data_IF_859080624300
#
_entry.id   IF_859080624300
#
_cell.length_a   1.000
_cell.length_b   1.000
_cell.length_c   1.000
_cell.angle_alpha   90.00
_cell.angle_beta   90.00
_cell.angle_gamma   90.00
#
_symmetry.space_group_name_H-M   'P 1'
#
loop_
_entity.id
_entity.type
_entity.pdbx_description
1 polymer ?
#
# COMPACT_ATOMS: atom_id res chain seq x y z
N UNK A 1 22.37 1.79 -10.38
CA UNK A 1 21.30 2.18 -10.34
C UNK A 1 20.52 3.02 -9.02
N UNK A 2 20.57 3.86 -8.61
CA UNK A 2 19.66 4.11 -7.61
C UNK A 2 18.63 3.94 -7.09
N UNK A 3 17.87 2.85 -6.69
CA UNK A 3 16.73 2.75 -6.60
C UNK A 3 16.40 3.53 -4.67
N UNK A 4 15.48 3.63 -4.67
CA UNK A 4 14.99 4.08 -3.51
C UNK A 4 15.53 3.41 -2.51
N UNK A 5 15.68 3.42 -1.16
CA UNK A 5 16.24 2.61 -0.19
C UNK A 5 14.98 1.78 0.15
N UNK A 6 13.72 2.25 0.12
CA UNK A 6 12.48 1.69 0.14
C UNK A 6 12.23 0.71 -0.57
N UNK A 7 12.85 0.72 -1.91
CA UNK A 7 12.79 -0.39 -2.98
C UNK A 7 13.80 -1.66 -2.43
N UNK A 8 14.83 -1.12 -2.06
CA UNK A 8 16.03 -2.25 -1.35
C UNK A 8 15.35 -2.84 -0.37
N UNK A 9 14.47 -2.18 0.40
CA UNK A 9 14.41 -2.45 1.69
C UNK A 9 13.41 -3.71 1.82
N UNK A 10 11.95 -3.52 0.90
CA UNK A 10 11.63 -4.52 0.10
C UNK A 10 11.87 -6.08 -0.28
N UNK A 11 12.56 -5.68 -1.54
CA UNK A 11 13.71 -6.78 -2.16
C UNK A 11 14.23 -7.43 -1.34
N UNK A 12 14.50 -7.12 -0.46
CA UNK A 12 15.27 -7.97 1.08
C UNK A 12 14.67 -8.18 1.80
N UNK A 13 13.52 -7.73 2.61
CA UNK A 13 12.44 -8.53 3.04
C UNK A 13 11.87 -9.72 2.40
N UNK A 14 11.59 -9.32 0.93
CA UNK A 14 11.14 -10.60 0.35
C UNK A 14 11.75 -11.74 -0.05
N UNK A 15 13.10 -11.65 -0.11
CA UNK A 15 14.00 -12.59 -0.08
C UNK A 15 14.39 -12.26 -1.91
N UNK A 16 14.11 -11.58 -2.22
CA UNK A 16 14.36 -11.06 -3.76
C UNK A 16 15.86 -10.97 -4.18
N UNK A 17 16.40 -11.83 -4.57
CA UNK A 17 17.57 -11.74 -4.97
C UNK A 17 18.47 -11.72 -6.37
N UNK A 18 17.06 -11.26 -7.79
CA UNK A 18 17.00 -11.08 -9.27
C UNK A 18 17.55 -9.84 -8.89
N UNK A 19 18.85 -9.58 -9.89
CA UNK A 19 18.94 -8.28 -10.61
C UNK A 19 18.30 -7.15 -11.09
N UNK A 20 17.84 -6.18 -11.25
CA UNK A 20 16.94 -5.26 -11.93
C UNK A 20 18.02 -4.89 -13.51
N UNK A 21 17.67 -5.12 -14.23
CA UNK A 21 17.78 -4.48 -15.60
C UNK A 21 17.01 -3.14 -15.81
N UNK A 22 17.72 -2.08 -16.15
CA UNK A 22 17.03 -1.13 -16.86
C UNK A 22 17.19 -1.46 -18.71
N UNK A 23 15.68 -1.34 -18.39
CA UNK A 23 16.16 -1.13 -20.09
C UNK A 23 15.40 -0.05 -20.86
N UNK A 24 15.08 1.52 -19.85
CA UNK A 24 15.34 2.53 -20.63
C UNK A 24 15.37 3.36 -19.39
N UNK A 25 16.34 4.66 -19.57
CA UNK A 25 16.40 5.69 -18.59
C UNK A 25 15.71 6.82 -18.72
N UNK A 26 14.70 6.85 -17.69
CA UNK A 26 13.77 8.54 -17.57
C UNK A 26 13.90 9.31 -16.80
N UNK A 27 13.77 10.45 -17.29
CA UNK A 27 13.64 11.76 -16.35
C UNK A 27 12.65 12.52 -16.62
N UNK A 28 11.64 12.13 -15.14
CA UNK A 28 10.64 13.44 -15.39
C UNK A 28 10.77 15.08 -15.80
N UNK A 29 9.40 15.29 -16.53
CA UNK A 29 9.31 16.70 -16.91
C UNK A 29 9.61 17.47 -15.73
N UNK A 30 9.23 17.03 -14.38
CA UNK A 30 9.06 18.23 -13.67
C UNK A 30 9.08 16.86 -12.15
N UNK A 31 8.96 18.07 -11.26
CA UNK A 31 8.63 17.44 -9.95
C UNK A 31 6.97 16.54 -9.32
N UNK A 32 6.90 15.17 -9.87
CA UNK A 32 5.89 14.58 -9.80
C UNK A 32 5.87 13.38 -8.32
N UNK A 33 4.57 13.21 -7.87
CA UNK A 33 3.99 12.78 -7.19
C UNK A 33 5.23 12.41 -5.50
N UNK A 34 5.31 11.25 -5.13
CA UNK A 34 6.15 11.38 -3.45
C UNK A 34 6.23 9.89 -3.09
N UNK A 35 8.20 9.49 -2.96
CA UNK A 35 8.35 8.23 -2.54
C UNK A 35 7.57 7.54 -1.50
N UNK A 36 6.63 6.07 -1.96
CA UNK A 36 6.00 5.74 -1.03
C UNK A 36 6.44 5.97 0.66
N UNK A 37 7.69 5.92 0.96
CA UNK A 37 7.91 5.84 2.47
C UNK A 37 8.38 7.59 2.98
N UNK A 38 7.36 8.46 2.15
CA UNK A 38 7.85 10.03 1.98
C UNK A 38 6.58 10.65 2.23
N UNK A 39 5.74 9.48 1.92
CA UNK A 39 4.39 10.28 1.62
C UNK A 39 3.60 10.02 2.92
N UNK A 40 3.06 11.67 3.15
CA UNK A 40 2.01 12.25 4.17
C UNK A 40 1.41 11.26 4.85
N UNK A 41 1.02 11.55 5.83
CA UNK A 41 -0.33 10.70 6.62
C UNK A 41 -1.68 10.66 6.45
N UNK A 42 -1.86 11.92 5.60
CA UNK A 42 -3.44 11.79 4.46
C UNK A 42 -3.11 11.38 3.77
N UNK A 43 -2.00 11.18 2.72
CA UNK A 43 -1.39 10.71 1.70
C UNK A 43 -1.54 8.78 1.35
N UNK A 44 -0.87 8.72 2.36
CA UNK A 44 -0.88 6.89 3.11
C UNK A 44 -1.89 6.25 3.68
N UNK A 45 -3.13 7.42 4.25
CA UNK A 45 -4.32 6.70 4.17
C UNK A 45 -5.42 6.60 3.00
N UNK A 46 -4.91 7.27 2.42
CA UNK A 46 -5.96 7.37 0.69
C UNK A 46 -5.25 6.63 0.26
N UNK A 47 -4.01 6.43 0.36
CA UNK A 47 -3.40 5.07 -0.47
C UNK A 47 -3.05 3.48 0.10
N UNK A 48 -3.40 3.94 0.87
CA UNK A 48 -3.28 2.06 1.55
C UNK A 48 -4.05 1.18 1.66
N UNK A 49 -3.26 0.03 1.95
CA UNK A 49 -3.62 -1.65 1.93
C UNK A 49 -3.50 -1.68 3.67
N UNK A 50 -4.20 -2.29 4.49
CA UNK A 50 -4.70 -2.89 5.75
C UNK A 50 -4.79 -3.93 5.75
N UNK A 51 -3.77 -5.04 6.24
CA UNK A 51 -3.96 -6.42 6.45
C UNK A 51 -4.70 -5.99 8.03
N UNK A 52 -6.04 -6.22 7.66
CA UNK A 52 -6.95 -6.87 8.92
C UNK A 52 -7.12 -8.07 9.17
N UNK A 53 -6.59 -8.22 10.69
CA UNK A 53 -7.34 -9.63 11.07
C UNK A 53 -8.51 -9.74 11.87
N UNK A 54 -9.20 -9.95 10.68
CA UNK A 54 -11.05 -10.02 10.62
C UNK A 54 -11.15 -10.45 12.11
N UNK A 55 -11.97 -10.43 13.03
CA UNK A 55 -12.35 -10.97 14.26
C UNK A 55 -13.72 -11.85 13.71
N UNK A 56 -13.70 -13.33 14.70
CA UNK A 56 -15.48 -13.67 14.07
C UNK A 56 -16.14 -12.79 15.09
N UNK A 57 -17.11 -13.09 13.85
CA UNK A 57 -19.16 -12.87 14.49
C UNK A 57 -19.04 -12.01 13.18
N UNK A 58 -17.95 -10.39 13.01
CA UNK A 58 -18.70 -9.71 11.77
C UNK A 58 -18.32 -10.16 10.28
N UNK A 59 -19.26 -9.68 9.44
CA UNK A 59 -19.12 -9.82 8.17
C UNK A 59 -17.85 -9.32 7.62
N UNK A 60 -17.33 -9.60 6.39
CA UNK A 60 -16.55 -8.88 5.59
C UNK A 60 -16.52 -7.39 5.53
N UNK A 61 -17.82 -7.06 4.97
CA UNK A 61 -18.73 -5.76 4.42
C UNK A 61 -18.45 -4.69 5.61
N UNK A 62 -18.88 -5.07 7.52
CA UNK A 62 -18.95 -4.59 8.04
C UNK A 62 -17.65 -4.12 8.82
N UNK A 63 -16.70 -5.42 8.64
CA UNK A 63 -15.61 -4.70 9.10
C UNK A 63 -14.78 -3.60 8.01
N UNK A 64 -15.08 -3.64 6.85
CA UNK A 64 -14.71 -2.52 5.81
C UNK A 64 -15.17 -1.43 6.25
N UNK A 65 -16.69 -1.69 6.53
CA UNK A 65 -17.63 -0.41 6.65
C UNK A 65 -16.99 0.56 7.97
N UNK A 66 -16.25 -0.22 9.29
CA UNK A 66 -15.77 0.00 10.23
C UNK A 66 -14.49 0.70 9.57
N UNK A 67 -13.67 0.54 9.18
CA UNK A 67 -12.54 1.06 8.60
C UNK A 67 -12.87 2.25 7.74
N UNK A 68 -13.70 2.26 6.69
CA UNK A 68 -14.13 3.55 6.33
C UNK A 68 -14.37 5.07 7.17
N UNK A 69 -15.40 4.28 7.83
CA UNK A 69 -16.38 5.64 8.97
C UNK A 69 -14.80 5.96 10.05
N UNK A 70 -13.87 4.76 10.83
CA UNK A 70 -12.90 5.37 11.69
C UNK A 70 -11.95 6.57 11.07
N UNK A 71 -12.02 6.26 9.56
CA UNK A 71 -11.09 6.95 9.21
C UNK A 71 -11.98 8.23 8.05
N UNK A 72 -13.01 8.25 8.35
CA UNK A 72 -13.89 9.27 7.11
C UNK A 72 -13.61 9.40 5.91
N UNK A 73 -13.35 7.88 5.30
CA UNK A 73 -12.96 7.55 4.26
C UNK A 73 -14.32 7.91 3.22
N UNK A 74 -14.21 8.16 1.63
CA UNK A 74 -14.88 8.09 0.90
C UNK A 74 -15.57 6.64 -0.01
N UNK A 75 -14.16 6.13 0.44
CA UNK A 75 -14.60 4.84 -0.78
C UNK A 75 -13.49 3.62 0.36
N UNK A 76 -13.98 2.18 0.56
CA UNK A 76 -13.28 0.96 1.29
C UNK A 76 -13.65 -0.06 0.19
N UNK A 77 -13.02 -1.00 0.10
CA UNK A 77 -12.85 -2.17 -0.04
C UNK A 77 -12.32 -3.41 0.55
N UNK A 78 -12.71 -4.51 0.41
CA UNK A 78 -12.23 -5.75 1.03
C UNK A 78 -11.13 -7.01 -0.18
N UNK A 79 -10.16 -7.83 -0.05
CA UNK A 79 -9.66 -8.18 -0.80
C UNK A 79 -10.54 -9.57 -1.14
N UNK A 80 -11.69 -10.08 -0.34
CA UNK A 80 -11.96 -11.30 -0.30
C UNK A 80 -13.43 -11.16 0.61
N UNK A 81 -14.41 -11.82 0.46
CA UNK A 81 -15.07 -12.52 1.76
C UNK A 81 -15.05 -13.58 2.66
N UNK A 82 -14.59 -13.23 3.86
CA UNK A 82 -14.26 -14.58 4.89
C UNK A 82 -15.96 -14.69 5.35
N UNK A 83 -16.04 -15.77 5.87
CA UNK A 83 -17.17 -15.66 6.89
C UNK A 83 -17.05 -15.57 8.20
N UNK A 84 -18.22 -15.29 8.61
CA UNK A 84 -18.46 -14.44 9.76
C UNK A 84 -17.78 -14.92 11.34
#
# INVERSE_FOLDING_TARGET
MDFSPFVERIDKFCGYNQPWEVRKDYVPAGDFGVQPDKRTIKDLINTSIINVDKPPGPTSHEVAFWVKTMFNLPRVGHGGTLEP
#
